data_IF_527825196637
#
_entry.id   IF_527825196637
#
_cell.length_a   1.000
_cell.length_b   1.000
_cell.length_c   1.000
_cell.angle_alpha   90.00
_cell.angle_beta   90.00
_cell.angle_gamma   90.00
#
_symmetry.space_group_name_H-M   'P 1'
#
loop_
_entity.id
_entity.type
_entity.pdbx_description
1 polymer ?
#
# COMPACT_ATOMS: atom_id res chain seq x y z
N UNK A 1 -12.25 8.56 8.29
CA UNK A 1 -11.97 8.61 6.62
C UNK A 1 -12.86 10.06 6.14
N UNK A 2 -12.41 10.12 4.51
CA UNK A 2 -13.09 10.84 3.68
C UNK A 2 -14.05 10.37 3.17
N UNK A 3 -15.07 11.33 3.24
CA UNK A 3 -16.62 10.68 2.54
C UNK A 3 -16.67 10.09 1.50
N UNK A 4 -15.53 10.41 0.55
CA UNK A 4 -15.58 9.49 -1.18
C UNK A 4 -14.89 8.53 -0.54
N UNK A 5 -14.08 7.89 0.73
CA UNK A 5 -13.40 6.57 0.32
C UNK A 5 -11.78 7.31 0.18
N UNK A 6 -11.51 8.19 -0.79
CA UNK A 6 -10.16 8.19 -1.35
C UNK A 6 -8.96 8.93 -0.72
N UNK A 7 -8.49 8.57 0.12
CA UNK A 7 -7.18 9.27 0.78
C UNK A 7 -6.25 9.80 0.07
N UNK A 8 -5.51 9.03 -0.97
CA UNK A 8 -4.92 9.92 -2.09
C UNK A 8 -5.66 9.36 -3.51
N UNK A 9 -5.50 10.94 -4.18
CA UNK A 9 -5.78 10.78 -5.72
C UNK A 9 -5.04 10.34 -6.73
N UNK A 10 -4.90 10.00 -7.74
CA UNK A 10 -3.54 9.56 -8.49
C UNK A 10 -2.71 10.26 -8.50
N UNK A 11 -1.31 9.90 -8.45
CA UNK A 11 -0.46 10.70 -8.76
C UNK A 11 0.90 10.31 -9.37
N UNK A 12 1.81 10.63 -10.28
CA UNK A 12 2.85 9.84 -10.81
C UNK A 12 3.50 10.62 -10.21
N UNK A 13 5.03 9.49 -9.99
CA UNK A 13 5.84 9.78 -9.09
C UNK A 13 7.06 9.12 -10.10
N UNK A 14 8.11 9.97 -9.93
CA UNK A 14 9.23 9.04 -10.22
C UNK A 14 10.34 8.77 -9.54
N UNK A 15 10.82 7.86 -9.53
CA UNK A 15 11.28 6.71 -8.54
C UNK A 15 12.62 6.50 -9.52
N UNK A 16 14.35 5.87 -8.61
CA UNK A 16 15.26 5.14 -8.93
C UNK A 16 14.72 3.70 -9.51
N UNK A 17 15.66 3.65 -10.84
CA UNK A 17 14.92 1.73 -11.54
C UNK A 17 15.58 0.99 -9.81
N UNK A 18 14.71 -0.37 -10.12
CA UNK A 18 14.98 -0.85 -8.84
C UNK A 18 13.93 -0.70 -7.69
N UNK A 19 12.85 0.38 -7.01
CA UNK A 19 12.26 1.02 -6.59
C UNK A 19 10.91 -0.59 -6.39
N UNK A 20 10.72 -0.42 -5.09
CA UNK A 20 9.86 -1.68 -4.71
C UNK A 20 8.38 -0.49 -4.81
N UNK A 21 7.16 -1.16 -4.84
CA UNK A 21 5.83 -0.80 -4.13
C UNK A 21 6.01 -0.06 -2.88
N UNK A 22 6.95 -0.77 -1.85
CA UNK A 22 7.06 -0.07 -0.39
C UNK A 22 7.82 1.16 -0.80
N UNK A 23 9.05 1.44 -1.28
CA UNK A 23 9.57 2.60 -1.44
C UNK A 23 8.45 2.92 -2.01
N UNK A 24 7.96 3.13 -2.77
CA UNK A 24 6.89 4.27 -3.67
C UNK A 24 5.78 4.75 -2.93
N UNK A 25 5.15 3.63 -1.45
CA UNK A 25 4.22 4.30 -0.93
C UNK A 25 4.66 5.16 0.05
N UNK A 26 6.15 4.89 0.70
CA UNK A 26 6.73 5.13 1.65
C UNK A 26 7.16 6.71 0.82
N UNK A 27 7.77 6.99 -0.28
CA UNK A 27 7.67 8.30 -0.29
C UNK A 27 6.99 9.36 -0.81
N UNK A 28 5.86 8.81 -1.43
CA UNK A 28 4.51 8.99 -1.76
C UNK A 28 3.86 10.16 -0.66
N UNK A 29 3.29 9.07 0.06
CA UNK A 29 3.19 9.74 1.89
C UNK A 29 3.67 10.18 2.34
N UNK A 30 5.41 10.03 2.77
CA UNK A 30 6.01 10.93 3.28
C UNK A 30 5.89 12.70 2.51
N UNK A 31 6.08 12.09 1.16
CA UNK A 31 5.78 14.17 0.52
C UNK A 31 4.48 14.70 0.80
N UNK A 32 3.36 13.69 1.05
CA UNK A 32 1.71 14.40 1.25
C UNK A 32 1.15 14.39 2.70
N UNK A 33 2.65 14.35 3.93
CA UNK A 33 2.27 13.77 5.28
C UNK A 33 0.89 12.91 5.39
N UNK A 34 1.17 12.21 4.44
CA UNK A 34 0.18 10.99 5.11
C UNK A 34 1.06 9.62 6.03
N UNK A 35 0.43 9.27 7.12
CA UNK A 35 1.36 8.66 8.13
C UNK A 35 1.12 6.99 7.69
N UNK A 36 2.28 6.30 7.50
CA UNK A 36 2.10 4.85 6.80
C UNK A 36 2.72 3.95 8.28
N UNK A 37 2.73 3.23 8.41
CA UNK A 37 2.72 2.19 9.71
C UNK A 37 2.87 0.85 8.93
N UNK A 38 4.21 0.48 9.27
CA UNK A 38 4.80 -0.96 8.42
C UNK A 38 5.43 -1.62 9.04
N UNK A 39 5.63 -3.02 9.24
CA UNK A 39 6.45 -3.78 10.37
C UNK A 39 6.91 -4.67 9.10
N UNK A 40 8.46 -5.27 9.53
CA UNK A 40 9.47 -6.20 8.68
C UNK A 40 8.40 -7.68 8.83
N UNK A 41 8.32 -8.28 8.70
CA UNK A 41 7.58 -9.63 8.72
C UNK A 41 8.73 -10.85 8.34
N UNK A 42 9.00 -11.22 8.91
CA UNK A 42 10.38 -12.32 8.83
C UNK A 42 9.69 -13.16 8.25
N UNK A 43 8.62 -13.95 8.75
CA UNK A 43 7.94 -15.14 8.02
C UNK A 43 8.18 -14.99 6.52
N UNK A 44 7.55 -13.74 5.99
CA UNK A 44 6.88 -13.51 4.97
C UNK A 44 8.58 -12.23 3.97
N UNK A 45 9.11 -12.32 4.31
CA UNK A 45 10.34 -11.52 4.27
C UNK A 45 10.22 -9.96 3.83
N UNK A 46 9.20 -9.53 4.32
CA UNK A 46 8.34 -8.68 3.50
C UNK A 46 7.46 -7.45 4.75
N UNK A 47 7.51 -6.00 4.18
CA UNK A 47 7.08 -5.39 4.78
C UNK A 47 5.35 -5.42 5.07
N UNK A 48 4.58 -5.61 6.04
CA UNK A 48 3.14 -5.65 6.54
C UNK A 48 2.78 -4.12 7.06
N UNK A 49 1.83 -3.86 5.93
CA UNK A 49 1.24 -2.05 6.28
C UNK A 49 -0.03 -2.98 6.99
N UNK A 50 0.41 -1.81 8.55
CA UNK A 50 -0.64 -2.08 9.33
C UNK A 50 -1.46 -1.01 9.50
N UNK A 51 -1.22 -0.07 8.62
CA UNK A 51 -1.92 1.01 8.79
C UNK A 51 -1.47 2.35 7.62
N UNK A 52 -2.18 3.33 6.59
CA UNK A 52 -2.32 3.90 6.02
C UNK A 52 -3.22 5.48 6.78
N UNK A 53 -2.60 6.50 6.52
CA UNK A 53 -3.48 7.97 7.03
C UNK A 53 -4.83 7.31 8.42
N UNK A 54 -3.67 7.16 8.94
CA UNK A 54 -4.16 6.48 10.66
C UNK A 54 -5.16 5.40 10.76
N UNK A 55 -5.61 4.60 9.36
CA UNK A 55 -6.60 3.70 9.79
C UNK A 55 -5.84 2.57 9.67
N UNK A 56 -6.21 1.99 10.38
CA UNK A 56 -5.12 0.39 10.61
C UNK A 56 -5.90 -0.51 10.73
N UNK A 57 -5.77 -1.86 9.65
CA UNK A 57 -6.18 -3.11 10.12
C UNK A 57 -7.00 -3.70 11.23
N UNK A 58 -8.22 -4.37 10.95
CA UNK A 58 -9.25 -4.68 12.14
C UNK A 58 -9.98 -3.76 12.40
N UNK A 59 -10.09 -2.36 12.38
CA UNK A 59 -10.65 -0.96 12.69
C UNK A 59 -12.28 -1.19 12.28
N UNK A 60 -12.29 -2.17 10.78
CA UNK A 60 -13.43 -2.02 10.32
C UNK A 60 -13.92 -3.34 10.56
N UNK A 61 -13.52 -4.13 11.10
CA UNK A 61 -13.88 -5.42 11.43
C UNK A 61 -12.71 -6.85 11.38
N UNK A 62 -12.47 -7.86 11.98
CA UNK A 62 -11.40 -8.33 12.18
C UNK A 62 -10.69 -9.15 10.95
N UNK A 63 -11.05 -9.26 9.62
CA UNK A 63 -10.62 -9.24 8.20
C UNK A 63 -10.98 -8.44 7.59
N UNK A 64 -10.62 -6.91 8.39
CA UNK A 64 -10.68 -5.59 7.38
C UNK A 64 -9.11 -5.25 7.54
N UNK A 65 -8.25 -4.68 6.37
CA UNK A 65 -6.83 -4.58 6.09
C UNK A 65 -6.56 -3.69 4.91
N UNK A 66 -4.96 -3.41 5.02
CA UNK A 66 -4.83 -3.14 3.80
C UNK A 66 -4.06 -3.88 2.97
N UNK A 67 -4.43 -3.79 1.49
CA UNK A 67 -3.90 -4.91 0.03
C UNK A 67 -4.11 -3.79 -0.97
N UNK A 68 -2.86 -4.31 -1.57
CA UNK A 68 -2.08 -3.70 -2.66
C UNK A 68 -2.59 -4.50 -4.05
N UNK A 69 -2.76 -3.53 -4.99
CA UNK A 69 -2.53 -4.35 -6.55
C UNK A 69 -1.40 -3.42 -7.57
N UNK A 70 -1.02 -4.14 -8.29
CA UNK A 70 -0.07 -3.35 -9.78
C UNK A 70 -0.87 -4.20 -10.88
N UNK A 71 -1.22 -2.95 -11.27
CA UNK A 71 -1.82 -2.63 -12.90
C UNK A 71 -3.50 -3.74 -12.97
N UNK A 72 -4.37 -3.45 -11.45
CA UNK A 72 -5.16 -4.44 -11.66
C UNK A 72 -5.29 -5.59 -10.86
N UNK A 73 -3.82 -6.44 -10.82
CA UNK A 73 -3.66 -7.52 -10.44
C UNK A 73 -2.84 -7.42 -9.07
N UNK A 74 -3.73 -8.62 -8.11
CA UNK A 74 -3.24 -8.38 -6.46
C UNK A 74 -1.91 -9.38 -6.89
N UNK A 75 -0.43 -8.79 -6.45
CA UNK A 75 0.43 -9.95 -6.10
C UNK A 75 0.32 -10.90 -5.22
N UNK A 76 0.96 -12.15 -5.85
CA UNK A 76 1.09 -12.99 -4.60
C UNK A 76 2.87 -12.66 -3.59
N UNK A 77 3.19 -11.86 -3.76
CA UNK A 77 4.37 -11.11 -3.10
C UNK A 77 3.49 -10.04 -2.12
N UNK A 78 5.45 -9.59 -1.30
CA UNK A 78 4.59 -8.56 -0.25
C UNK A 78 5.52 -7.53 -0.95
N UNK A 79 4.57 -6.05 -0.66
CA UNK A 79 5.04 -5.00 -1.02
C UNK A 79 6.48 -4.56 -1.42
N UNK A 80 7.18 -5.06 -0.47
CA UNK A 80 8.90 -4.25 -0.38
C UNK A 80 9.58 -5.57 -1.41
N UNK A 81 8.60 -6.86 -1.99
CA UNK A 81 9.74 -7.81 -3.02
C UNK A 81 9.03 -7.66 -3.84
N UNK A 82 8.13 -6.76 -4.36
CA UNK A 82 7.44 -6.03 -5.94
C UNK A 82 8.92 -5.35 -6.34
N UNK A 83 9.35 -5.64 -6.79
CA UNK A 83 10.23 -4.47 -7.66
C UNK A 83 9.27 -4.03 -9.11
N UNK A 84 9.24 -2.71 -9.43
CA UNK A 84 8.25 -1.70 -10.40
C UNK A 84 8.91 -1.65 -11.20
N UNK A 85 8.76 -1.38 -12.51
CA UNK A 85 8.91 -1.37 -14.16
C UNK A 85 8.12 0.07 -14.33
N UNK A 86 8.58 0.51 -15.38
CA UNK A 86 8.06 1.94 -15.99
C UNK A 86 6.54 1.49 -16.22
N UNK A 87 5.61 2.54 -16.20
CA UNK A 87 4.02 2.62 -16.30
C UNK A 87 3.53 1.98 -14.85
N UNK A 88 4.02 1.23 -14.57
CA UNK A 88 3.31 0.27 -13.83
C UNK A 88 2.02 1.36 -12.55
N UNK A 89 0.91 1.13 -12.74
CA UNK A 89 -0.21 1.33 -11.60
C UNK A 89 0.03 0.71 -10.87
N UNK A 90 0.39 1.24 -9.02
CA UNK A 90 -0.28 0.62 -8.11
C UNK A 90 -1.49 1.28 -7.09
N UNK A 91 -2.23 0.58 -6.73
CA UNK A 91 -3.71 0.57 -5.78
C UNK A 91 -3.73 0.28 -4.57
N UNK A 92 -3.58 1.03 -3.76
CA UNK A 92 -3.57 0.86 -2.18
C UNK A 92 -5.64 0.80 -1.55
N UNK A 93 -5.87 -0.78 -1.42
CA UNK A 93 -7.37 -0.62 -1.14
C UNK A 93 -7.36 -1.26 0.43
N UNK A 94 -8.26 -0.43 1.41
CA UNK A 94 -8.54 -1.12 2.67
C UNK A 94 -10.25 -1.23 2.33
N UNK A 95 -9.74 -2.89 2.35
CA UNK A 95 -10.96 -3.95 2.66
C UNK A 95 -11.72 -4.26 4.19
N UNK A 96 -12.59 -4.43 4.23
CA UNK A 96 -13.77 -4.62 5.27
C UNK A 96 -13.67 -5.81 5.85
N UNK A 97 -13.60 -6.93 4.60
CA UNK A 97 -14.00 -8.42 4.99
C UNK A 97 -12.49 -9.03 3.91
N UNK A 98 -11.74 -8.86 3.50
CA UNK A 98 -10.59 -9.59 3.38
C UNK A 98 -10.59 -9.80 1.89
N UNK A 99 -11.38 -8.80 0.94
CA UNK A 99 -11.42 -9.19 -0.28
C UNK A 99 -11.05 -7.57 -0.75
N UNK A 100 -11.03 -8.08 -2.69
CA UNK A 100 -10.70 -6.89 -3.25
C UNK A 100 -11.07 -7.00 -4.59
#
# INVERSE_FOLDING_TARGET
>A
MPKNGVILSTVEVTVPQGSTVYDVLNQVCRSKGIKVDAEYTKIYETYYIKGIANLYEMQAGDMSGWMYTVNQVTPNVGCSSYTLKDGDVIHWIYTCDGKI
#
